data_IF_533123923917
#
_entry.id   IF_533123923917
#
_cell.length_a   1.000
_cell.length_b   1.000
_cell.length_c   1.000
_cell.angle_alpha   90.00
_cell.angle_beta   90.00
_cell.angle_gamma   90.00
#
_symmetry.space_group_name_H-M   'P 1'
#
loop_
_entity.id
_entity.type
_entity.pdbx_description
1 polymer ?
#
# COMPACT_ATOMS: atom_id res chain seq x y z
N UNK A 1 2.67 1.16 21.07
CA UNK A 1 2.19 1.88 20.27
C UNK A 1 1.57 1.93 19.21
N UNK A 2 2.47 1.72 18.33
CA UNK A 2 2.62 1.42 16.99
C UNK A 2 1.86 0.50 16.47
N UNK A 3 1.88 -1.02 17.11
CA UNK A 3 1.12 -1.93 16.95
C UNK A 3 -0.39 -2.40 17.33
N UNK A 4 -0.77 -0.98 18.84
CA UNK A 4 -2.03 -1.31 18.90
C UNK A 4 -2.79 -0.54 17.74
N UNK A 5 -1.95 0.61 17.31
CA UNK A 5 -2.61 1.22 16.00
C UNK A 5 -3.18 0.24 14.76
N UNK A 6 -1.90 -0.17 14.54
CA UNK A 6 -2.17 -1.88 13.26
C UNK A 6 -3.22 -2.54 13.66
N UNK A 7 -3.81 -2.88 14.83
CA UNK A 7 -4.10 -3.73 15.23
C UNK A 7 -6.12 -3.20 15.15
N UNK A 8 -6.04 -1.62 15.64
CA UNK A 8 -7.12 -0.85 15.50
C UNK A 8 -7.63 -0.64 13.87
N UNK A 9 -6.97 -0.51 13.09
CA UNK A 9 -7.32 -0.32 11.58
C UNK A 9 -7.50 -1.60 10.70
N UNK A 10 -7.40 -2.68 11.49
CA UNK A 10 -7.80 -3.95 10.97
C UNK A 10 -8.94 -4.60 11.46
N UNK A 11 -8.86 -3.99 13.05
CA UNK A 11 -10.33 -4.21 13.68
C UNK A 11 -11.52 -3.17 12.83
N UNK A 12 -11.15 -2.35 12.77
CA UNK A 12 -12.16 -1.42 12.24
C UNK A 12 -12.84 -1.69 11.09
N UNK A 13 -11.80 -2.28 9.70
CA UNK A 13 -12.10 -3.08 8.98
C UNK A 13 -12.96 -4.14 8.85
N UNK A 14 -12.89 -5.37 9.87
CA UNK A 14 -13.85 -6.35 10.07
C UNK A 14 -14.88 -6.25 10.91
N UNK A 15 -15.44 -4.68 11.65
CA UNK A 15 -16.38 -4.48 12.53
C UNK A 15 -17.27 -3.83 11.26
N UNK A 16 -16.40 -3.26 10.53
CA UNK A 16 -17.77 -2.46 9.31
C UNK A 16 -18.13 -3.21 7.82
N UNK A 17 -17.71 -4.45 7.77
CA UNK A 17 -18.02 -5.84 7.07
C UNK A 17 -19.04 -6.67 7.88
N UNK A 18 -18.53 -6.60 9.20
CA UNK A 18 -19.68 -7.26 10.53
C UNK A 18 -21.15 -6.86 10.26
N UNK A 19 -21.10 -5.62 10.58
CA UNK A 19 -22.34 -4.77 10.76
C UNK A 19 -23.24 -4.47 9.62
N UNK A 20 -22.43 -3.98 8.82
CA UNK A 20 -23.24 -3.49 7.47
C UNK A 20 -22.79 -4.39 6.08
N UNK A 21 -22.61 -5.66 6.22
CA UNK A 21 -22.28 -6.61 4.81
C UNK A 21 -21.36 -6.05 4.06
N UNK A 22 -20.63 -4.64 4.09
CA UNK A 22 -19.85 -4.25 3.29
C UNK A 22 -19.27 -3.00 3.52
N UNK A 23 -17.96 -2.82 2.95
CA UNK A 23 -17.07 -1.36 2.98
C UNK A 23 -16.88 -0.73 1.49
N UNK A 24 -17.51 0.64 1.70
CA UNK A 24 -17.29 1.26 0.04
C UNK A 24 -17.43 2.90 0.29
N UNK A 25 -17.45 3.50 1.74
CA UNK A 25 -17.08 5.16 1.46
C UNK A 25 -15.43 4.95 2.10
N UNK A 26 -14.86 4.53 2.41
CA UNK A 26 -13.34 4.60 3.14
C UNK A 26 -12.65 4.78 1.84
N UNK A 27 -12.98 3.25 1.01
CA UNK A 27 -12.50 2.59 -0.04
C UNK A 27 -12.53 4.65 -1.45
N UNK A 28 -13.83 4.54 -1.56
CA UNK A 28 -14.17 5.59 -2.57
C UNK A 28 -12.87 7.18 -1.97
N UNK A 29 -13.30 7.31 -0.91
CA UNK A 29 -12.56 8.52 -0.65
C UNK A 29 -10.80 7.93 -0.68
N UNK A 30 -10.09 6.83 -0.24
CA UNK A 30 -8.98 6.81 -1.25
C UNK A 30 -8.68 7.23 -2.11
N UNK A 31 -9.40 6.63 -3.16
CA UNK A 31 -10.04 6.75 -4.61
C UNK A 31 -10.03 8.22 -5.08
N UNK A 32 -10.65 8.67 -4.16
CA UNK A 32 -10.91 10.30 -4.82
C UNK A 32 -9.74 11.24 -4.59
N UNK A 33 -8.85 10.58 -3.38
CA UNK A 33 -7.34 11.16 -2.73
C UNK A 33 -6.38 10.91 -4.28
N UNK A 34 -6.78 9.66 -5.06
CA UNK A 34 -5.58 9.42 -5.72
C UNK A 34 -5.98 10.32 -6.95
N UNK A 35 -7.24 10.03 -7.38
CA UNK A 35 -7.83 10.52 -8.84
C UNK A 35 -7.38 12.17 -8.45
N UNK A 36 -7.47 12.63 -7.30
CA UNK A 36 -7.61 14.47 -6.81
C UNK A 36 -5.72 14.83 -7.20
N UNK A 37 -4.70 13.95 -7.12
CA UNK A 37 -3.40 13.49 -7.00
C UNK A 37 -3.32 14.00 -8.54
N UNK A 38 -3.50 13.18 -8.87
CA UNK A 38 -3.14 13.00 -10.52
C UNK A 38 -3.53 13.70 -11.28
N UNK A 39 -4.90 14.32 -10.96
CA UNK A 39 -5.68 15.63 -12.09
C UNK A 39 -5.17 16.99 -11.80
N UNK A 40 -4.71 16.97 -9.90
CA UNK A 40 -4.04 18.68 -10.01
C UNK A 40 -2.73 18.22 -10.08
N UNK A 41 -2.12 17.48 -10.85
CA UNK A 41 -0.97 17.23 -10.57
C UNK A 41 0.25 17.57 -9.24
N UNK A 42 -0.74 17.13 -8.39
CA UNK A 42 0.01 17.71 -6.42
C UNK A 42 1.25 17.17 -6.16
N UNK A 43 2.19 15.69 -7.03
CA UNK A 43 3.36 15.47 -6.33
C UNK A 43 3.14 15.09 -4.99
N UNK A 44 2.35 14.45 -4.65
CA UNK A 44 1.58 14.18 -3.38
C UNK A 44 2.32 12.63 -3.15
N UNK A 45 2.79 12.65 -1.91
CA UNK A 45 3.35 11.44 -1.12
C UNK A 45 1.87 10.59 -0.33
N UNK A 46 1.51 9.17 -1.10
CA UNK A 46 0.40 8.45 -1.06
C UNK A 46 1.27 7.11 -0.44
N UNK A 47 0.27 6.53 0.23
CA UNK A 47 0.54 4.88 0.17
C UNK A 47 -0.26 4.04 -0.89
N UNK A 48 0.41 3.63 -1.78
CA UNK A 48 -0.47 3.02 -2.87
C UNK A 48 0.33 1.73 -3.14
N UNK A 49 -0.19 0.65 -4.01
CA UNK A 49 0.63 -0.08 -4.76
C UNK A 49 1.28 -0.19 -5.93
N UNK A 50 2.80 -0.05 -5.58
CA UNK A 50 3.88 0.21 -6.90
C UNK A 50 4.77 -0.87 -7.19
N UNK A 51 5.11 -1.13 -8.40
CA UNK A 51 5.87 -2.20 -8.71
C UNK A 51 7.41 -1.96 -8.18
N UNK A 52 7.90 -2.61 -8.04
CA UNK A 52 9.15 -2.48 -7.16
C UNK A 52 10.18 -3.09 -8.11
N UNK A 53 11.46 -2.09 -8.16
CA UNK A 53 12.45 -2.40 -9.58
C UNK A 53 13.74 -2.28 -8.53
N UNK A 54 13.69 -2.84 -7.41
CA UNK A 54 14.78 -3.22 -6.18
C UNK A 54 14.63 -2.26 -5.45
N UNK A 55 14.06 -1.48 -5.03
CA UNK A 55 12.90 -0.77 -3.40
C UNK A 55 13.57 -1.82 -2.32
N UNK A 56 13.90 -1.71 -1.36
CA UNK A 56 14.04 -2.91 -0.19
C UNK A 56 14.16 -3.69 -0.35
N UNK A 57 15.08 -4.14 -1.84
CA UNK A 57 15.93 -5.36 -2.20
C UNK A 57 14.70 -6.32 -3.14
N UNK A 58 13.55 -5.35 -3.26
CA UNK A 58 12.87 -6.64 -3.99
C UNK A 58 12.35 -6.24 -5.64
N UNK A 59 12.20 -7.34 -6.08
CA UNK A 59 11.91 -6.37 -7.45
C UNK A 59 10.65 -7.58 -8.25
N UNK A 60 9.72 -7.33 -9.34
CA UNK A 60 8.60 -7.85 -9.74
C UNK A 60 7.89 -7.96 -8.57
N UNK A 61 7.15 -6.94 -8.26
CA UNK A 61 6.03 -6.97 -7.14
C UNK A 61 5.50 -5.56 -6.91
N UNK A 62 4.02 -5.78 -6.82
CA UNK A 62 3.03 -4.53 -6.50
C UNK A 62 3.01 -4.63 -4.87
N UNK A 63 3.41 -3.77 -4.26
CA UNK A 63 3.01 -3.76 -3.02
C UNK A 63 2.76 -2.66 -2.13
N UNK A 64 2.00 -2.29 -1.22
CA UNK A 64 1.68 -0.96 -0.74
C UNK A 64 3.67 -0.59 -0.40
N UNK A 65 3.44 0.86 -0.70
CA UNK A 65 4.73 1.76 -0.52
C UNK A 65 4.61 2.99 -0.36
N UNK A 66 5.28 4.13 0.03
CA UNK A 66 5.01 5.18 0.07
C UNK A 66 5.43 5.81 -1.58
N UNK A 67 4.99 6.30 -2.46
CA UNK A 67 5.11 6.51 -3.97
C UNK A 67 4.71 8.34 -3.93
N UNK A 68 5.30 9.31 -4.71
CA UNK A 68 5.12 10.15 -5.28
C UNK A 68 4.40 10.20 -6.86
N UNK A 69 2.99 10.92 -6.42
CA UNK A 69 1.93 10.74 -7.31
C UNK A 69 1.56 12.09 -8.21
N UNK A 70 1.60 12.36 -9.52
CA UNK A 70 1.36 13.46 -9.98
C UNK A 70 0.55 12.84 -11.40
N UNK A 71 0.36 13.84 -12.32
CA UNK A 71 -0.17 13.67 -13.63
C UNK A 71 0.36 12.37 -14.34
N UNK A 72 1.05 12.55 -14.24
CA UNK A 72 2.00 11.33 -14.69
C UNK A 72 1.77 9.98 -14.21
N UNK A 73 0.76 9.70 -12.98
CA UNK A 73 0.73 8.65 -12.07
C UNK A 73 1.84 8.26 -11.37
N UNK A 74 2.83 7.25 -10.97
CA UNK A 74 3.53 7.34 -10.02
C UNK A 74 4.94 7.92 -10.36
N UNK A 75 5.53 8.69 -9.84
CA UNK A 75 6.76 9.17 -10.45
C UNK A 75 7.89 8.45 -9.67
N UNK A 76 7.92 8.44 -8.65
CA UNK A 76 8.89 7.22 -7.44
C UNK A 76 8.30 6.89 -6.73
N UNK A 77 9.25 5.99 -6.01
CA UNK A 77 8.78 4.99 -4.90
C UNK A 77 9.91 5.97 -4.19
N UNK A 78 9.61 6.28 -2.92
CA UNK A 78 10.02 6.76 -1.42
C UNK A 78 10.39 5.84 -0.58
N UNK A 79 11.85 5.01 -1.15
CA UNK A 79 12.32 4.05 -0.01
C UNK A 79 12.93 4.43 0.89
N UNK A 80 12.25 3.84 2.29
CA UNK A 80 12.74 4.34 3.67
C UNK A 80 13.63 3.68 4.17
N UNK A 81 14.15 3.93 5.20
CA UNK A 81 15.17 3.29 5.74
C UNK A 81 14.16 2.60 7.23
N UNK A 82 14.29 1.00 6.77
CA UNK A 82 13.56 0.37 7.83
C UNK A 82 14.34 -0.33 8.92
N UNK A 83 13.87 -0.68 9.54
CA UNK A 83 14.92 -1.76 10.24
C UNK A 83 15.01 -2.95 10.28
N UNK A 84 15.66 -3.65 10.92
CA UNK A 84 15.49 -4.75 10.34
C UNK A 84 14.70 -5.85 10.52
N UNK A 85 13.65 -5.34 11.29
CA UNK A 85 12.60 -6.24 12.49
C UNK A 85 11.28 -6.04 11.03
N UNK A 86 11.28 -4.64 10.46
CA UNK A 86 10.38 -4.03 9.79
C UNK A 86 10.66 -4.13 8.60
N UNK A 87 12.09 -4.81 8.09
CA UNK A 87 12.37 -4.94 6.27
C UNK A 87 12.30 -6.60 6.27
N UNK A 88 12.27 -7.43 7.94
CA UNK A 88 12.08 -8.92 7.55
C UNK A 88 10.34 -9.27 7.07
N UNK A 89 9.72 -8.30 8.51
CA UNK A 89 8.10 -7.74 7.62
C UNK A 89 7.80 -7.65 6.22
N UNK A 90 8.51 -6.85 5.57
CA UNK A 90 8.24 -6.49 4.52
C UNK A 90 8.66 -7.63 3.58
N UNK A 91 9.39 -8.04 3.34
CA UNK A 91 10.02 -9.17 3.09
C UNK A 91 9.45 -10.51 2.55
N UNK A 92 8.55 -10.61 4.17
CA UNK A 92 7.76 -11.69 4.05
C UNK A 92 6.79 -11.23 3.33
N UNK A 93 6.07 -10.34 3.75
CA UNK A 93 4.64 -9.46 2.88
C UNK A 93 5.11 -10.06 1.15
N UNK A 94 6.05 -9.57 0.86
CA UNK A 94 6.20 -9.10 -0.51
C UNK A 94 6.78 -10.93 -1.08
N UNK A 95 7.17 -11.71 -0.26
CA UNK A 95 7.23 -13.29 -0.52
C UNK A 95 5.72 -13.91 -0.68
N UNK A 96 4.89 -13.37 0.68
CA UNK A 96 3.77 -14.08 -0.01
C UNK A 96 2.38 -13.52 -1.31
N UNK A 97 2.89 -12.13 -1.25
CA UNK A 97 2.47 -12.10 -2.68
C UNK A 97 3.16 -12.78 -4.08
N UNK A 98 4.39 -12.77 -4.23
CA UNK A 98 5.04 -13.36 -5.28
C UNK A 98 4.84 -15.06 -5.33
N UNK A 99 4.78 -15.80 -3.72
CA UNK A 99 4.01 -17.13 -3.91
C UNK A 99 2.80 -17.16 -4.81
N UNK A 100 1.57 -16.10 -4.39
CA UNK A 100 0.13 -16.08 -5.16
C UNK A 100 0.43 -15.79 -6.38
N UNK A 101 0.95 -15.29 -6.79
CA UNK A 101 1.07 -14.57 -8.48
C UNK A 101 1.54 -15.64 -8.79
N UNK A 102 2.78 -16.57 -8.56
CA UNK A 102 2.92 -17.94 -8.93
C UNK A 102 2.28 -19.04 -9.48
N UNK A 103 0.76 -18.81 -8.65
CA UNK A 103 0.36 -19.49 -9.12
C UNK A 103 -1.12 -19.69 -10.36
N UNK A 104 -0.89 -18.07 -10.98
CA UNK A 104 -2.25 -17.52 -11.57
C UNK A 104 -0.94 -17.60 -13.08
N UNK A 105 -0.13 -17.27 -13.44
CA UNK A 105 1.09 -17.49 -14.40
C UNK A 105 1.77 -18.38 -14.47
#
# INVERSE_FOLDING_TARGET
MLFVVMRVIITAIKMAVKKKGATYYGIAMGLARITKAITKNEDSVLAVSALLNGEYGEEDVYIGVPAVINADGIREVLELKLDDEELKKFKHSAGILKEYISKIF
#
